data_IF_541756777767
#
_entry.id   IF_541756777767
#
_cell.length_a   1.000
_cell.length_b   1.000
_cell.length_c   1.000
_cell.angle_alpha   90.00
_cell.angle_beta   90.00
_cell.angle_gamma   90.00
#
_symmetry.space_group_name_H-M   'P 1'
#
loop_
_entity.id
_entity.type
_entity.pdbx_description
1 polymer ?
#
# COMPACT_ATOMS: atom_id res chain seq x y z
N UNK A 1 -49.91 57.99 23.29
CA UNK A 1 -48.66 56.94 22.87
C UNK A 1 -49.49 56.10 20.71
N UNK A 2 -49.07 56.56 20.35
CA UNK A 2 -50.26 55.97 18.71
C UNK A 2 -49.61 54.54 18.42
N UNK A 3 -50.59 53.43 18.81
CA UNK A 3 -50.47 52.01 19.17
C UNK A 3 -49.55 51.19 17.51
N UNK A 4 -49.75 52.43 16.14
CA UNK A 4 -49.31 52.20 14.91
C UNK A 4 -47.62 52.44 14.99
N UNK A 5 -47.05 53.21 15.64
CA UNK A 5 -45.63 53.39 15.79
C UNK A 5 -44.93 52.47 16.63
N UNK A 6 -45.00 51.60 17.34
CA UNK A 6 -44.78 50.82 18.40
C UNK A 6 -44.82 49.43 17.63
N UNK A 7 -45.72 48.86 16.70
CA UNK A 7 -45.56 47.95 15.56
C UNK A 7 -44.92 48.09 14.63
N UNK A 8 -44.50 49.00 13.96
CA UNK A 8 -44.09 49.35 12.59
C UNK A 8 -42.10 49.19 13.32
N UNK A 9 -41.87 49.38 14.96
CA UNK A 9 -40.58 48.80 15.38
C UNK A 9 -40.09 48.04 15.82
N UNK A 10 -41.00 47.08 15.88
CA UNK A 10 -41.18 46.17 16.54
C UNK A 10 -40.72 44.67 15.70
N UNK A 11 -41.82 45.09 14.44
CA UNK A 11 -41.87 43.90 13.17
C UNK A 11 -40.18 43.59 12.61
N UNK A 12 -39.67 44.94 12.38
CA UNK A 12 -38.53 44.81 11.85
C UNK A 12 -37.40 44.66 12.73
N UNK A 13 -37.72 44.50 14.34
CA UNK A 13 -36.88 44.51 14.92
C UNK A 13 -36.67 42.32 15.25
N UNK A 14 -38.01 42.09 15.51
CA UNK A 14 -38.06 40.65 15.87
C UNK A 14 -37.63 39.78 13.98
N UNK A 15 -37.58 40.39 13.05
CA UNK A 15 -37.61 39.88 11.53
C UNK A 15 -35.78 39.89 11.55
N UNK A 16 -35.33 41.04 11.94
CA UNK A 16 -33.44 41.41 11.94
C UNK A 16 -32.96 40.28 13.08
N UNK A 17 -34.32 39.98 14.04
CA UNK A 17 -33.62 38.53 14.76
C UNK A 17 -33.50 37.92 14.54
N UNK A 18 -34.55 37.18 13.72
CA UNK A 18 -35.45 35.65 13.34
C UNK A 18 -33.93 35.53 11.65
N UNK A 19 -33.83 36.72 10.85
CA UNK A 19 -32.90 37.11 9.89
C UNK A 19 -31.59 36.49 10.33
N UNK A 20 -30.94 36.75 11.32
CA UNK A 20 -29.41 36.55 12.25
C UNK A 20 -29.44 35.10 12.87
N UNK A 21 -30.71 34.74 13.49
CA UNK A 21 -30.66 33.34 14.08
C UNK A 21 -30.69 32.57 12.69
N UNK A 22 -31.64 32.12 12.06
CA UNK A 22 -31.98 31.68 10.46
C UNK A 22 -30.24 31.55 9.95
N UNK A 23 -29.65 32.96 9.44
CA UNK A 23 -28.26 33.38 9.14
C UNK A 23 -27.52 32.79 9.63
N UNK A 24 -27.08 31.97 10.71
CA UNK A 24 -26.11 32.01 11.89
C UNK A 24 -26.36 30.26 11.67
N UNK A 25 -27.79 29.63 11.97
CA UNK A 25 -27.98 27.87 11.58
C UNK A 25 -27.70 28.02 10.34
N UNK A 26 -28.17 28.33 9.13
CA UNK A 26 -27.35 28.40 8.16
C UNK A 26 -25.92 27.93 7.96
N UNK A 27 -24.94 29.32 8.37
CA UNK A 27 -24.01 29.09 8.32
C UNK A 27 -23.57 28.15 9.01
N UNK A 28 -24.06 27.75 10.64
CA UNK A 28 -23.37 26.84 10.80
C UNK A 28 -23.27 25.25 10.78
N UNK A 29 -24.36 24.91 9.44
CA UNK A 29 -24.53 23.56 9.29
C UNK A 29 -24.03 23.81 7.87
N UNK A 30 -23.77 24.96 6.92
CA UNK A 30 -22.73 24.61 6.02
C UNK A 30 -21.39 24.92 6.42
N UNK A 31 -21.11 25.58 7.43
CA UNK A 31 -19.32 25.25 7.63
C UNK A 31 -19.30 24.29 8.24
N UNK A 32 -19.99 22.95 9.01
CA UNK A 32 -19.72 22.14 9.24
C UNK A 32 -20.04 21.02 8.30
N UNK A 33 -20.84 20.81 7.73
CA UNK A 33 -20.66 20.20 6.14
C UNK A 33 -19.73 20.65 5.49
N UNK A 34 -19.21 21.79 5.30
CA UNK A 34 -17.73 22.01 4.38
C UNK A 34 -16.53 21.19 5.41
N UNK A 35 -16.51 21.72 6.72
CA UNK A 35 -15.69 20.79 7.47
C UNK A 35 -15.50 19.09 7.62
N UNK A 36 -16.62 18.82 7.71
CA UNK A 36 -16.85 17.32 7.31
C UNK A 36 -16.59 17.00 5.96
N UNK A 37 -16.80 17.14 4.67
CA UNK A 37 -16.01 17.02 3.82
C UNK A 37 -14.68 16.95 3.36
N UNK A 38 -13.97 17.99 3.76
CA UNK A 38 -12.26 18.50 4.11
C UNK A 38 -11.95 17.11 4.55
N UNK A 39 -12.62 17.17 6.15
CA UNK A 39 -11.79 15.87 6.66
C UNK A 39 -11.42 14.58 6.24
N UNK A 40 -12.73 14.30 5.60
CA UNK A 40 -13.06 13.10 5.09
C UNK A 40 -11.95 13.20 3.55
N UNK A 41 -11.59 13.94 2.96
CA UNK A 41 -10.70 14.13 1.42
C UNK A 41 -9.25 13.98 2.16
N UNK A 42 -9.19 15.01 3.35
CA UNK A 42 -7.68 14.95 3.66
C UNK A 42 -7.42 12.94 4.30
N UNK A 43 -8.12 12.95 4.84
CA UNK A 43 -7.97 11.28 5.28
C UNK A 43 -8.18 10.30 4.24
N UNK A 44 -8.53 10.88 3.28
CA UNK A 44 -8.58 10.14 2.10
C UNK A 44 -7.20 9.97 1.22
N UNK A 45 -6.68 11.55 1.15
CA UNK A 45 -5.33 11.80 0.79
C UNK A 45 -3.90 11.38 1.39
N UNK A 46 -4.53 11.57 2.25
CA UNK A 46 -3.13 10.55 3.54
C UNK A 46 -3.13 9.62 3.61
N UNK A 47 -4.24 8.71 3.46
CA UNK A 47 -4.31 7.26 2.99
C UNK A 47 -3.73 6.88 2.26
N UNK A 48 -4.07 7.55 0.87
CA UNK A 48 -3.39 7.73 -0.45
C UNK A 48 -2.13 7.91 -0.74
N UNK A 49 -1.67 8.93 -0.21
CA UNK A 49 -0.35 9.03 0.42
C UNK A 49 0.88 7.98 0.69
N UNK A 50 0.14 7.21 2.03
CA UNK A 50 1.06 6.32 2.56
C UNK A 50 1.30 5.32 1.79
N UNK A 51 0.26 4.87 1.15
CA UNK A 51 0.35 3.47 0.30
C UNK A 51 0.95 3.50 -0.68
N UNK A 52 1.34 5.16 -1.06
CA UNK A 52 1.82 5.45 -2.50
C UNK A 52 3.68 5.30 -2.03
N UNK A 53 3.86 5.95 -0.81
CA UNK A 53 5.12 5.64 -0.21
C UNK A 53 5.69 4.20 -0.06
N UNK A 54 4.93 3.51 0.34
CA UNK A 54 4.89 2.06 0.85
C UNK A 54 5.42 1.42 -0.60
N UNK A 55 4.47 1.19 -1.63
CA UNK A 55 4.56 0.39 -2.59
C UNK A 55 5.67 -0.13 -3.47
N UNK A 56 6.80 0.87 -3.05
CA UNK A 56 7.85 0.65 -3.84
C UNK A 56 8.76 -0.39 -3.09
N UNK A 57 8.83 0.31 -1.60
CA UNK A 57 9.82 -0.16 -0.67
C UNK A 57 9.45 -1.66 -0.14
N UNK A 58 8.39 -2.00 0.14
CA UNK A 58 7.88 -3.31 0.67
C UNK A 58 7.85 -4.30 -1.15
N UNK A 59 7.42 -4.37 -1.76
CA UNK A 59 8.03 -5.15 -3.13
C UNK A 59 9.72 -5.24 -3.36
N UNK A 60 10.25 -4.36 -3.61
CA UNK A 60 11.61 -3.83 -3.03
C UNK A 60 12.33 -4.90 -2.16
N UNK A 61 11.77 -4.82 -1.23
CA UNK A 61 11.94 -5.71 0.10
C UNK A 61 11.97 -7.02 0.16
N UNK A 62 10.93 -7.28 -0.54
CA UNK A 62 10.77 -8.78 -1.06
C UNK A 62 11.47 -9.55 -2.45
N UNK A 63 11.32 -8.79 -3.10
CA UNK A 63 12.54 -8.88 -4.13
C UNK A 63 13.60 -9.78 -3.64
N UNK A 64 14.47 -8.39 -3.00
CA UNK A 64 15.84 -8.02 -2.31
C UNK A 64 15.67 -9.97 -1.44
N UNK A 65 14.80 -10.14 -0.60
CA UNK A 65 14.84 -11.18 0.22
C UNK A 65 14.87 -12.57 -0.37
N UNK A 66 13.91 -12.34 -1.61
CA UNK A 66 13.91 -13.84 -2.68
C UNK A 66 14.96 -13.87 -3.39
N UNK A 67 15.72 -12.58 -4.03
CA UNK A 67 16.80 -12.39 -4.96
C UNK A 67 18.25 -13.35 -3.85
N UNK A 68 18.29 -12.87 -2.35
CA UNK A 68 19.49 -12.91 -1.67
C UNK A 68 18.82 -14.74 -1.06
N UNK A 69 17.74 -15.18 -0.99
CA UNK A 69 17.61 -16.65 -1.08
C UNK A 69 18.04 -17.83 -2.11
N UNK A 70 17.98 -16.94 -3.58
CA UNK A 70 18.05 -17.32 -5.12
C UNK A 70 19.76 -17.44 -4.77
N UNK A 71 20.01 -16.89 -4.71
CA UNK A 71 21.88 -16.88 -4.71
C UNK A 71 22.55 -17.28 -3.48
N UNK A 72 21.77 -17.69 -2.21
CA UNK A 72 22.40 -18.80 -1.66
C UNK A 72 22.28 -19.92 -2.17
N UNK A 73 21.68 -20.31 -2.66
CA UNK A 73 20.94 -21.54 -3.34
C UNK A 73 21.89 -21.75 -4.22
N UNK A 74 22.02 -20.89 -5.38
CA UNK A 74 22.80 -21.03 -6.43
C UNK A 74 24.39 -21.36 -5.71
N UNK A 75 24.85 -20.42 -4.99
CA UNK A 75 26.35 -20.54 -5.09
C UNK A 75 26.43 -21.58 -3.82
N UNK A 76 25.86 -22.29 -2.88
CA UNK A 76 25.57 -23.38 -2.11
C UNK A 76 25.80 -24.84 -3.41
N UNK A 77 24.91 -24.79 -3.76
CA UNK A 77 24.67 -25.74 -4.95
C UNK A 77 26.14 -25.96 -6.09
N UNK A 78 26.40 -24.90 -6.14
CA UNK A 78 27.97 -24.54 -7.18
C UNK A 78 28.79 -25.08 -6.26
N UNK A 79 28.91 -24.77 -5.16
CA UNK A 79 29.73 -25.16 -4.40
C UNK A 79 30.00 -27.29 -4.17
N UNK A 80 28.66 -26.98 -3.64
CA UNK A 80 28.54 -28.52 -3.69
C UNK A 80 29.06 -29.36 -4.84
N UNK A 81 29.05 -29.09 -6.16
CA UNK A 81 28.34 -29.88 -7.28
C UNK A 81 29.76 -29.92 -8.29
N UNK A 82 30.28 -28.52 -8.04
CA UNK A 82 31.24 -27.84 -9.07
C UNK A 82 32.79 -27.46 -8.86
N UNK A 83 32.57 -26.29 -7.88
CA UNK A 83 33.51 -25.96 -7.75
C UNK A 83 34.85 -26.18 -6.59
N UNK A 84 33.98 -26.32 -5.07
CA UNK A 84 34.29 -26.71 -3.84
C UNK A 84 35.46 -25.45 -3.42
N UNK A 85 35.03 -24.33 -3.84
CA UNK A 85 36.48 -22.67 -3.56
C UNK A 85 35.35 -22.74 -2.06
N UNK A 86 36.10 -22.19 -1.60
CA UNK A 86 35.50 -21.18 -0.31
C UNK A 86 35.14 -20.39 -0.59
N UNK A 87 35.31 -19.78 -1.63
CA UNK A 87 34.76 -18.38 -1.93
C UNK A 87 33.45 -18.69 -2.43
N UNK A 88 33.20 -19.88 -3.39
CA UNK A 88 31.46 -19.80 -3.05
C UNK A 88 30.61 -20.26 -1.91
N UNK A 89 31.08 -21.12 -0.61
CA UNK A 89 30.59 -20.92 0.35
C UNK A 89 30.38 -19.93 1.33
N UNK A 90 31.55 -18.71 1.41
CA UNK A 90 31.84 -17.42 1.85
C UNK A 90 30.50 -16.44 1.22
N UNK A 91 30.32 -16.75 -0.18
CA UNK A 91 28.99 -15.99 -0.67
C UNK A 91 27.87 -16.51 -0.48
N UNK A 92 27.69 -17.63 -0.61
CA UNK A 92 26.38 -18.25 -0.09
C UNK A 92 25.99 -18.28 1.27
N UNK A 93 27.20 -17.91 2.64
CA UNK A 93 27.27 -17.41 4.23
C UNK A 93 26.46 -16.04 3.66
N UNK A 94 27.40 -15.19 3.38
CA UNK A 94 27.07 -13.85 2.60
C UNK A 94 25.55 -12.98 2.49
N UNK A 95 24.85 -14.28 1.35
CA UNK A 95 23.74 -13.73 1.09
C UNK A 95 22.80 -14.55 1.78
N UNK A 96 22.95 -15.44 2.84
CA UNK A 96 21.84 -16.03 3.63
C UNK A 96 22.04 -14.83 4.88
N UNK A 97 23.20 -14.76 5.17
CA UNK A 97 22.88 -13.09 6.18
C UNK A 97 22.11 -11.62 5.50
N UNK A 98 22.25 -11.48 4.56
CA UNK A 98 21.33 -10.67 3.97
C UNK A 98 20.25 -11.10 3.92
N UNK A 99 19.41 -11.80 3.57
CA UNK A 99 18.07 -12.79 3.30
C UNK A 99 18.02 -12.13 4.62
N UNK A 100 18.32 -13.14 5.62
CA UNK A 100 18.22 -12.60 7.29
C UNK A 100 17.78 -11.32 7.55
N UNK A 101 18.84 -10.05 7.23
CA UNK A 101 18.51 -8.93 7.79
C UNK A 101 17.29 -8.43 7.26
N UNK A 102 17.12 -8.65 6.05
CA UNK A 102 15.85 -8.65 5.38
C UNK A 102 14.21 -8.61 5.57
N UNK A 103 14.10 -10.41 5.99
CA UNK A 103 13.05 -10.50 6.85
C UNK A 103 12.26 -9.58 7.57
N UNK A 104 13.30 -8.94 8.57
CA UNK A 104 12.34 -7.77 9.37
C UNK A 104 11.88 -6.82 8.47
N UNK A 105 13.12 -6.19 7.72
CA UNK A 105 12.44 -5.18 6.74
C UNK A 105 10.86 -5.20 5.65
N UNK A 106 10.91 -6.60 5.56
CA UNK A 106 9.78 -7.02 4.82
C UNK A 106 8.43 -7.48 5.73
N UNK A 107 8.93 -7.90 6.99
CA UNK A 107 7.19 -8.07 7.58
C UNK A 107 7.24 -6.37 8.55
N UNK A 108 8.03 -5.47 8.62
CA UNK A 108 8.18 -4.23 9.00
C UNK A 108 7.34 -3.26 7.68
N UNK A 109 7.32 -3.30 6.55
CA UNK A 109 6.83 -3.04 5.46
C UNK A 109 5.30 -3.46 5.59
N UNK A 110 5.30 -4.49 5.52
CA UNK A 110 4.11 -5.34 5.87
C UNK A 110 3.08 -5.05 6.90
N UNK A 111 3.46 -4.85 7.63
CA UNK A 111 2.57 -4.14 8.44
C UNK A 111 2.00 -3.08 8.45
N UNK A 112 3.08 -1.81 8.16
CA UNK A 112 2.78 -1.05 7.49
C UNK A 112 1.83 -0.60 6.36
N UNK A 113 2.02 -1.66 5.15
CA UNK A 113 0.80 -2.09 4.42
C UNK A 113 -0.29 -2.09 4.85
N UNK A 114 -0.58 -2.88 5.31
CA UNK A 114 -1.61 -3.39 6.08
C UNK A 114 -2.49 -2.83 6.99
N UNK A 115 -1.97 -2.36 7.87
CA UNK A 115 -2.98 -0.53 8.87
C UNK A 115 -2.82 0.15 7.46
N UNK A 116 -2.33 0.36 6.67
CA UNK A 116 -2.82 1.70 5.31
C UNK A 116 -3.87 0.87 4.94
N UNK A 117 -4.04 -0.18 4.59
CA UNK A 117 -5.57 -0.83 4.12
C UNK A 117 -6.45 -0.81 5.26
N UNK A 118 -6.21 -1.15 6.18
CA UNK A 118 -7.12 -0.66 7.10
C UNK A 118 -7.70 0.59 7.46
N UNK A 119 -6.85 1.65 7.33
CA UNK A 119 -7.07 3.03 6.97
C UNK A 119 -7.67 3.16 5.93
N UNK A 120 -7.63 2.78 4.67
CA UNK A 120 -8.26 3.06 3.49
C UNK A 120 -9.36 2.22 3.65
N UNK A 121 -9.80 1.46 4.20
CA UNK A 121 -11.48 0.76 4.52
C UNK A 121 -11.81 1.91 5.85
N UNK A 122 -11.33 2.87 6.31
CA UNK A 122 -12.10 3.79 7.21
C UNK A 122 -12.54 5.07 6.47
N UNK A 123 -11.51 5.24 5.42
CA UNK A 123 -11.79 6.39 4.47
C UNK A 123 -12.57 6.82 3.51
N UNK A 124 -12.40 5.72 2.79
CA UNK A 124 -13.46 5.44 1.55
C UNK A 124 -14.57 5.18 1.53
N UNK A 125 -15.57 5.01 0.63
CA UNK A 125 -16.99 4.76 0.38
C UNK A 125 -16.87 3.39 -0.15
N UNK A 126 -16.62 2.20 0.39
CA UNK A 126 -16.49 0.57 0.39
C UNK A 126 -17.39 0.37 -0.74
N UNK A 127 -16.80 -0.12 -1.92
CA UNK A 127 -17.89 -1.08 -3.37
C UNK A 127 -16.49 -2.28 -3.28
N UNK A 128 -17.51 -3.17 -4.23
CA UNK A 128 -16.80 -4.58 -4.42
C UNK A 128 -15.81 -4.10 -5.33
N UNK A 129 -15.42 -3.50 -5.85
CA UNK A 129 -14.06 -3.01 -6.41
C UNK A 129 -12.70 -2.46 -5.51
N UNK A 130 -12.60 -1.80 -4.56
CA UNK A 130 -12.07 -1.63 -3.95
C UNK A 130 -11.97 -2.75 -2.79
N UNK A 131 -13.07 -3.21 -2.33
CA UNK A 131 -12.95 -4.32 -1.29
C UNK A 131 -12.16 -5.56 -2.14
N UNK A 132 -12.60 -5.83 -2.95
CA UNK A 132 -11.53 -6.91 -3.60
C UNK A 132 -9.96 -6.32 -4.25
N UNK A 133 -10.19 -5.14 -4.44
CA UNK A 133 -8.34 -4.93 -4.61
C UNK A 133 -7.40 -4.83 -3.23
N UNK A 134 -7.88 -4.87 -2.19
CA UNK A 134 -7.69 -4.72 -0.79
C UNK A 134 -7.86 -6.60 -0.30
N UNK A 135 -8.58 -7.16 -0.72
CA UNK A 135 -8.78 -8.88 -0.36
C UNK A 135 -7.40 -9.44 -0.80
N UNK A 136 -7.44 -8.92 -2.42
CA UNK A 136 -6.26 -9.73 -3.34
C UNK A 136 -4.79 -9.43 -2.50
N UNK A 137 -5.04 -8.53 -2.05
CA UNK A 137 -3.63 -7.60 -1.18
C UNK A 137 -3.24 -8.52 0.31
N UNK A 138 -4.30 -9.04 1.14
CA UNK A 138 -4.65 -9.60 2.32
C UNK A 138 -4.19 -11.43 1.70
N UNK A 139 -4.69 -11.62 0.72
CA UNK A 139 -4.86 -13.21 0.53
C UNK A 139 -3.08 -12.86 -0.66
N UNK A 140 -2.21 -12.73 -0.07
CA UNK A 140 -0.82 -12.73 -0.83
C UNK A 140 -0.04 -14.21 -0.31
N UNK A 141 0.20 -14.62 -1.78
CA UNK A 141 1.43 -15.94 -1.46
C UNK A 141 2.48 -15.40 -1.27
N UNK A 142 3.33 -16.19 -0.32
CA UNK A 142 4.74 -16.49 0.04
C UNK A 142 5.35 -16.77 -1.05
N UNK A 143 6.85 -16.11 -2.00
CA UNK A 143 7.29 -16.93 -2.78
C UNK A 143 8.54 -17.42 -2.37
N UNK A 144 8.69 -18.75 -2.73
CA UNK A 144 9.56 -19.64 -1.72
C UNK A 144 10.83 -19.94 -2.61
N UNK A 145 11.74 -19.74 -2.15
CA UNK A 145 12.84 -20.51 -3.13
C UNK A 145 12.85 -21.58 -3.23
N UNK A 146 12.73 -22.43 -4.00
CA UNK A 146 13.56 -23.92 -4.03
C UNK A 146 14.71 -24.17 -4.08
N UNK A 147 15.28 -25.01 -3.66
CA UNK A 147 16.61 -25.86 -3.61
C UNK A 147 16.84 -26.69 -5.29
N UNK A 148 17.87 -26.03 -5.98
CA UNK A 148 18.31 -26.84 -7.11
C UNK A 148 18.81 -28.42 -6.68
N UNK A 149 18.27 -28.69 -8.32
CA UNK A 149 18.47 -30.36 -8.47
C UNK A 149 19.89 -30.47 -7.74
N UNK A 150 19.76 -32.08 -7.19
CA UNK A 150 21.58 -32.45 -7.05
C UNK A 150 22.25 -33.40 -7.59
N UNK A 151 21.40 -33.46 -8.76
CA UNK A 151 21.86 -34.18 -10.15
C UNK A 151 21.59 -33.34 -11.23
N UNK A 152 22.80 -32.23 -11.43
CA UNK A 152 23.20 -31.17 -12.38
C UNK A 152 24.53 -32.13 -13.30
N UNK A 153 24.07 -31.86 -14.67
CA UNK A 153 25.44 -32.43 -15.39
C UNK A 153 26.63 -31.78 -15.41
N UNK A 154 26.30 -30.14 -15.31
CA UNK A 154 27.56 -29.22 -15.82
C UNK A 154 27.45 -27.84 -15.09
N UNK A 155 28.50 -26.75 -14.62
CA UNK A 155 27.58 -25.72 -14.20
C UNK A 155 27.10 -24.79 -15.37
N UNK A 156 27.00 -25.08 -16.40
CA UNK A 156 26.31 -24.36 -17.23
C UNK A 156 24.78 -24.22 -17.34
N UNK A 157 24.49 -25.63 -17.07
CA UNK A 157 23.24 -26.13 -16.40
C UNK A 157 22.64 -25.30 -15.73
N UNK A 158 23.50 -25.41 -14.30
CA UNK A 158 23.12 -24.52 -13.42
C UNK A 158 23.00 -22.99 -13.60
N UNK A 159 23.58 -22.42 -14.15
CA UNK A 159 23.56 -21.11 -14.74
C UNK A 159 22.54 -20.76 -15.37
N UNK A 160 21.97 -21.65 -16.44
CA UNK A 160 20.65 -21.39 -17.10
C UNK A 160 19.33 -21.64 -15.75
N UNK A 161 19.45 -22.32 -15.12
CA UNK A 161 18.59 -22.81 -13.90
C UNK A 161 18.58 -21.72 -13.35
N UNK A 162 19.64 -20.91 -13.30
CA UNK A 162 19.61 -19.64 -12.17
C UNK A 162 18.62 -18.51 -13.21
N UNK A 163 19.39 -18.28 -14.29
CA UNK A 163 18.75 -17.05 -15.09
C UNK A 163 17.55 -17.68 -15.05
N UNK A 164 16.65 -18.65 -15.56
CA UNK A 164 15.34 -19.17 -15.72
C UNK A 164 14.63 -18.43 -14.21
N UNK A 165 15.39 -19.14 -12.94
CA UNK A 165 14.65 -19.28 -11.98
C UNK A 165 14.20 -17.33 -11.69
N UNK A 166 15.59 -16.52 -12.20
CA UNK A 166 14.97 -15.31 -11.95
C UNK A 166 14.43 -14.41 -12.16
N UNK A 167 13.89 -14.92 -13.51
CA UNK A 167 12.78 -14.41 -14.63
C UNK A 167 11.16 -14.88 -13.74
N UNK A 168 11.40 -16.12 -13.45
CA UNK A 168 10.55 -16.64 -12.63
C UNK A 168 9.96 -15.94 -11.36
N UNK A 169 11.16 -15.58 -10.42
CA UNK A 169 10.85 -14.76 -9.68
C UNK A 169 10.21 -13.29 -9.71
N UNK A 170 11.13 -13.31 -10.82
CA UNK A 170 9.99 -11.42 -11.19
C UNK A 170 9.11 -11.05 -11.30
N UNK A 171 8.32 -12.33 -12.49
CA UNK A 171 6.94 -12.31 -12.93
C UNK A 171 5.87 -12.79 -12.23
N UNK A 172 6.53 -13.56 -10.80
CA UNK A 172 5.59 -14.42 -9.90
C UNK A 172 5.61 -12.92 -8.64
N UNK A 173 6.64 -11.79 -8.29
CA UNK A 173 6.56 -10.93 -7.36
C UNK A 173 6.23 -9.89 -7.69
N UNK A 174 5.85 -9.54 -9.32
CA UNK A 174 5.22 -8.51 -10.28
C UNK A 174 3.43 -8.78 -9.73
N UNK A 175 3.21 -10.36 -10.26
CA UNK A 175 1.75 -10.83 -9.66
C UNK A 175 1.55 -10.73 -9.00
N UNK A 176 2.32 -11.09 -7.77
CA UNK A 176 1.81 -11.08 -6.43
C UNK A 176 1.69 -9.90 -5.56
N UNK A 177 2.24 -9.27 -5.99
CA UNK A 177 2.54 -7.75 -5.06
C UNK A 177 2.68 -6.52 -6.24
N UNK A 178 3.12 -6.12 -7.13
CA UNK A 178 3.38 -4.98 -7.70
C UNK A 178 1.98 -4.83 -8.45
N UNK A 179 1.45 -5.88 -9.36
CA UNK A 179 -0.03 -5.17 -9.72
C UNK A 179 -0.22 -5.41 -8.87
N UNK A 180 -1.05 -5.75 -7.80
CA UNK A 180 -2.16 -5.99 -6.91
C UNK A 180 -2.26 -4.37 -6.31
N UNK A 181 -0.97 -3.84 -5.77
CA UNK A 181 -0.85 -2.97 -5.41
C UNK A 181 -1.15 -1.47 -6.66
N UNK A 182 -0.87 -1.82 -7.70
CA UNK A 182 -0.93 -0.96 -8.84
C UNK A 182 -2.36 -0.51 -8.93
N UNK A 183 -2.95 -1.89 -8.84
CA UNK A 183 -4.41 -1.68 -9.55
C UNK A 183 -5.19 -0.75 -8.19
N UNK A 184 -4.72 -1.11 -6.73
CA UNK A 184 -5.17 -0.15 -5.54
C UNK A 184 -5.34 0.82 -5.93
N UNK A 185 -3.73 1.37 -5.89
CA UNK A 185 -3.48 3.14 -6.05
C UNK A 185 -4.47 3.09 -7.16
N UNK A 186 -4.53 2.68 -8.24
CA UNK A 186 -5.16 3.44 -9.66
C UNK A 186 -7.05 3.82 -9.35
N UNK A 187 -7.28 2.16 -8.29
CA UNK A 187 -8.63 2.92 -8.04
C UNK A 187 -9.04 4.05 -7.10
N UNK A 188 -7.90 4.00 -6.11
CA UNK A 188 -7.95 4.99 -5.32
C UNK A 188 -7.51 6.55 -5.66
N UNK A 189 -6.72 6.88 -6.77
CA UNK A 189 -6.26 7.79 -7.24
C UNK A 189 -8.05 7.96 -7.72
N UNK A 190 -8.65 7.25 -8.61
CA UNK A 190 -10.22 7.46 -9.79
C UNK A 190 -11.26 8.18 -8.40
N UNK A 191 -10.90 7.68 -6.72
CA UNK A 191 -12.15 7.91 -6.05
C UNK A 191 -11.68 9.13 -5.61
N UNK A 192 -10.36 9.63 -5.53
CA UNK A 192 -9.92 10.98 -4.92
C UNK A 192 -10.32 12.01 -5.62
N UNK A 193 -10.03 11.83 -7.04
CA UNK A 193 -10.82 12.99 -8.31
C UNK A 193 -12.24 13.15 -8.30
N UNK A 194 -13.05 11.73 -7.87
CA UNK A 194 -14.84 11.40 -8.25
C UNK A 194 -15.11 12.51 -6.91
N UNK A 195 -14.43 12.20 -5.34
CA UNK A 195 -14.67 13.24 -4.47
C UNK A 195 -14.68 14.39 -4.10
N UNK A 196 -13.42 15.23 -5.21
CA UNK A 196 -13.41 16.72 -5.40
C UNK A 196 -14.33 17.49 -5.84
N UNK A 197 -15.20 16.79 -6.99
CA UNK A 197 -15.87 17.50 -8.06
C UNK A 197 -17.85 17.42 -7.09
#
# INVERSE_FOLDING_TARGET
MKKGTFFKILLPAVFTILGVFLGNYLTYKNSYSLFTKQKIYDNQRISYSKIMALKNPWVQSIHSHVEANLFYEYYKTRYILFSHNQEDWSEAKNQLEKASKLVNKVSEYQMQVFETLGLIQTCYKMDSELQSAIDDIYDYKTITVYTFPEELNNQIELENLMTKQKQIVQELIDMEYNNKLVRLVNILKLKLKQDYY
#
